data_IF_125588569742
#
_entry.id   IF_125588569742
#
_cell.length_a   1.000
_cell.length_b   1.000
_cell.length_c   1.000
_cell.angle_alpha   90.00
_cell.angle_beta   90.00
_cell.angle_gamma   90.00
#
_symmetry.space_group_name_H-M   'P 1'
#
loop_
_entity.id
_entity.type
_entity.pdbx_description
1 polymer ?
#
# COMPACT_ATOMS: atom_id res chain seq x y z
N UNK A 1 -0.56 -30.81 2.80
CA UNK A 1 0.72 -30.26 2.77
C UNK A 1 1.55 -31.26 2.67
N UNK A 2 1.94 -31.69 1.67
CA UNK A 2 2.81 -33.36 1.38
C UNK A 2 3.84 -32.98 1.46
N UNK A 3 4.69 -33.59 1.99
CA UNK A 3 6.48 -33.50 2.26
C UNK A 3 7.21 -32.69 2.19
N UNK A 4 7.18 -31.57 2.82
CA UNK A 4 7.73 -30.31 2.47
C UNK A 4 9.60 -30.77 2.60
N UNK A 5 9.90 -31.55 3.62
CA UNK A 5 10.92 -31.63 3.95
C UNK A 5 11.54 -33.33 4.04
N UNK A 6 12.24 -34.00 3.52
CA UNK A 6 12.73 -35.29 3.96
C UNK A 6 14.52 -35.52 4.15
N UNK A 7 14.56 -36.11 5.45
CA UNK A 7 15.82 -36.70 6.02
C UNK A 7 16.72 -37.58 5.01
N UNK A 8 17.94 -37.46 4.76
CA UNK A 8 18.42 -38.43 4.45
C UNK A 8 20.00 -38.88 5.08
N UNK A 9 20.78 -39.68 5.32
CA UNK A 9 22.36 -40.13 5.81
C UNK A 9 22.34 -39.49 7.18
N UNK A 10 21.16 -39.73 8.24
CA UNK A 10 20.66 -39.78 9.24
C UNK A 10 22.04 -39.91 10.02
N UNK A 11 23.03 -38.87 10.73
CA UNK A 11 23.75 -39.58 11.62
C UNK A 11 23.23 -39.21 13.30
N UNK A 12 23.40 -40.11 14.55
CA UNK A 12 22.81 -39.84 15.67
C UNK A 12 23.46 -40.29 16.35
N UNK A 13 24.23 -39.28 17.41
CA UNK A 13 24.73 -40.11 18.83
C UNK A 13 23.68 -39.82 20.09
N UNK A 14 23.66 -40.66 20.83
CA UNK A 14 22.72 -40.50 21.98
C UNK A 14 23.47 -41.01 23.62
N UNK A 15 23.53 -39.54 24.12
CA UNK A 15 24.51 -40.26 25.63
C UNK A 15 23.49 -39.84 26.40
N UNK A 16 23.17 -40.92 27.28
CA UNK A 16 21.93 -41.30 28.52
C UNK A 16 22.92 -41.05 30.21
N UNK A 17 22.47 -40.58 30.73
CA UNK A 17 22.97 -40.14 32.30
C UNK A 17 21.31 -40.08 32.73
N UNK A 18 20.85 -40.20 34.17
CA UNK A 18 19.51 -40.43 34.92
C UNK A 18 18.89 -39.12 34.91
N UNK A 19 20.09 -38.22 34.76
CA UNK A 19 19.22 -37.07 34.91
C UNK A 19 19.33 -36.25 33.74
N UNK A 20 20.01 -36.47 32.55
CA UNK A 20 20.05 -35.60 30.85
C UNK A 20 20.70 -36.30 29.81
N UNK A 21 19.03 -36.44 28.89
CA UNK A 21 19.25 -37.12 27.70
C UNK A 21 20.52 -35.99 26.57
N UNK A 22 21.58 -36.16 26.03
CA UNK A 22 21.86 -35.54 25.41
C UNK A 22 21.92 -36.20 23.57
N UNK A 23 21.21 -35.93 23.05
CA UNK A 23 21.15 -36.05 21.14
C UNK A 23 21.94 -35.05 20.53
N UNK A 24 22.88 -35.89 19.92
CA UNK A 24 23.86 -34.65 18.81
C UNK A 24 23.73 -35.48 17.37
N UNK A 25 23.49 -34.60 16.06
CA UNK A 25 23.30 -35.22 14.56
C UNK A 25 23.88 -34.10 13.75
N UNK A 26 23.46 -35.14 12.78
CA UNK A 26 23.55 -34.35 11.29
C UNK A 26 22.52 -35.02 10.04
N UNK A 27 21.68 -34.62 9.65
CA UNK A 27 21.60 -34.89 8.45
C UNK A 27 21.43 -34.28 7.16
N UNK A 28 21.39 -35.39 5.86
CA UNK A 28 21.23 -34.34 4.90
C UNK A 28 19.73 -33.85 4.58
N UNK A 29 18.88 -32.99 3.75
CA UNK A 29 17.77 -32.84 4.21
C UNK A 29 17.36 -31.96 2.57
N UNK A 30 16.17 -32.20 2.12
CA UNK A 30 15.76 -31.66 0.55
C UNK A 30 14.45 -31.21 0.84
N UNK A 31 14.04 -29.87 0.28
CA UNK A 31 12.78 -29.45 0.30
C UNK A 31 12.01 -29.57 -1.34
N UNK A 32 11.06 -29.90 -0.47
CA UNK A 32 10.48 -31.22 -1.91
C UNK A 32 11.58 -31.66 -2.68
N UNK A 33 11.93 -32.45 -4.26
CA UNK A 33 12.78 -32.68 -4.40
C UNK A 33 13.91 -32.25 -5.00
N UNK A 34 14.68 -31.30 -4.18
CA UNK A 34 15.30 -29.97 -4.73
C UNK A 34 16.84 -30.59 -4.29
N UNK A 35 17.78 -29.89 -3.99
CA UNK A 35 19.11 -30.13 -3.93
C UNK A 35 19.87 -30.22 -1.89
N UNK A 36 20.83 -31.16 -2.58
CA UNK A 36 21.08 -31.70 -0.44
C UNK A 36 21.15 -30.55 0.19
N UNK A 37 20.78 -30.47 0.84
CA UNK A 37 21.50 -28.87 1.91
C UNK A 37 21.89 -30.04 3.43
N UNK A 38 22.45 -29.62 4.42
CA UNK A 38 22.61 -30.05 5.62
C UNK A 38 22.45 -29.43 6.90
N UNK A 39 21.98 -30.26 7.51
CA UNK A 39 21.35 -29.73 8.84
C UNK A 39 22.34 -30.64 9.83
N UNK A 40 22.50 -29.46 11.09
CA UNK A 40 23.51 -29.93 12.55
C UNK A 40 22.44 -29.53 13.46
N UNK A 41 22.22 -30.56 14.66
CA UNK A 41 21.61 -30.05 15.58
C UNK A 41 22.08 -31.14 17.11
N UNK A 42 22.14 -30.24 18.22
CA UNK A 42 22.37 -30.79 19.44
C UNK A 42 20.66 -29.98 20.30
N UNK A 43 20.85 -31.56 21.15
CA UNK A 43 19.27 -31.76 21.86
C UNK A 43 20.17 -31.79 23.53
N UNK A 44 19.19 -31.27 24.20
CA UNK A 44 19.38 -31.84 25.65
C UNK A 44 17.82 -31.45 26.32
N UNK A 45 17.87 -32.85 26.75
CA UNK A 45 16.77 -33.21 27.50
C UNK A 45 16.93 -33.47 29.15
N UNK A 46 16.22 -33.10 30.31
CA UNK A 46 15.77 -33.16 31.29
C UNK A 46 14.35 -33.14 31.46
N UNK A 47 14.28 -33.36 32.71
CA UNK A 47 12.94 -33.99 33.77
C UNK A 47 11.94 -32.78 33.20
N UNK A 48 12.87 -30.95 33.11
CA UNK A 48 11.66 -29.96 33.01
C UNK A 48 11.28 -29.32 31.73
N UNK A 49 12.93 -29.59 30.60
CA UNK A 49 12.55 -28.82 29.82
C UNK A 49 13.59 -29.18 28.34
N UNK A 50 13.75 -28.83 27.30
CA UNK A 50 14.56 -29.67 26.11
C UNK A 50 14.89 -28.24 25.54
N UNK A 51 16.27 -27.88 25.59
CA UNK A 51 17.07 -27.05 24.87
C UNK A 51 17.68 -27.67 23.38
N UNK A 52 17.61 -26.89 22.76
CA UNK A 52 17.75 -27.08 21.37
C UNK A 52 18.86 -26.32 20.77
N UNK A 53 19.90 -26.23 19.45
CA UNK A 53 20.33 -25.66 18.48
C UNK A 53 20.71 -26.56 17.48
N UNK A 54 19.97 -25.69 16.14
CA UNK A 54 20.06 -26.44 15.10
C UNK A 54 21.03 -25.21 14.16
N UNK A 55 21.33 -25.73 13.42
CA UNK A 55 21.97 -25.19 11.89
C UNK A 55 21.77 -25.99 11.10
N UNK A 56 21.17 -25.41 10.17
CA UNK A 56 20.79 -25.41 8.33
C UNK A 56 22.01 -24.77 7.49
N UNK A 57 22.90 -25.11 6.74
CA UNK A 57 23.28 -24.74 4.78
C UNK A 57 22.31 -24.45 4.46
N UNK A 58 21.90 -23.54 4.09
CA UNK A 58 20.71 -23.19 2.94
C UNK A 58 21.29 -23.10 1.58
N UNK A 59 22.43 -23.42 1.59
CA UNK A 59 23.09 -22.73 -0.01
C UNK A 59 22.43 -23.45 -1.32
N UNK A 60 21.85 -24.40 -1.30
CA UNK A 60 21.06 -25.07 -1.94
C UNK A 60 19.68 -24.32 -2.25
N UNK A 61 19.37 -23.84 -1.42
CA UNK A 61 17.66 -23.04 -1.14
C UNK A 61 17.25 -21.60 -2.28
N UNK A 62 16.48 -21.85 -3.24
CA UNK A 62 16.04 -20.57 -3.02
C UNK A 62 15.01 -20.07 -2.23
N UNK A 63 15.26 -18.90 -1.75
CA UNK A 63 14.26 -18.14 -0.84
C UNK A 63 13.74 -17.00 -1.19
N UNK A 64 12.82 -17.09 -1.21
CA UNK A 64 11.72 -15.20 -1.66
C UNK A 64 10.86 -15.33 -0.54
N UNK A 65 11.42 -14.29 0.26
CA UNK A 65 10.40 -13.03 1.13
C UNK A 65 9.68 -12.45 0.92
N UNK A 66 8.47 -12.66 0.04
CA UNK A 66 7.73 -11.37 -0.54
C UNK A 66 7.57 -9.98 0.41
N UNK A 67 7.06 -10.41 1.12
CA UNK A 67 6.76 -9.19 2.29
C UNK A 67 7.24 -8.00 2.38
N UNK A 68 9.10 -8.72 2.65
CA UNK A 68 10.22 -7.84 3.01
C UNK A 68 11.18 -7.28 1.89
N UNK A 69 10.72 -7.80 0.96
CA UNK A 69 11.27 -7.82 -0.48
C UNK A 69 12.75 -8.18 -0.96
N UNK A 70 12.75 -9.42 0.16
CA UNK A 70 14.06 -10.68 0.06
C UNK A 70 14.18 -11.68 -0.50
N UNK A 71 14.95 -12.01 -1.50
CA UNK A 71 15.65 -13.49 -2.08
C UNK A 71 16.75 -13.42 -2.20
N UNK A 72 17.31 -14.67 -2.05
CA UNK A 72 18.38 -15.41 -1.94
C UNK A 72 17.92 -16.43 -3.06
N UNK A 73 18.97 -16.66 -4.02
CA UNK A 73 19.07 -17.48 -5.14
C UNK A 73 20.10 -18.46 -4.85
N UNK A 74 19.58 -19.51 -5.31
CA UNK A 74 20.75 -21.05 -5.18
C UNK A 74 22.14 -21.54 -5.61
N UNK A 75 23.45 -21.40 -4.90
CA UNK A 75 24.39 -21.32 -5.06
C UNK A 75 24.85 -20.27 -4.03
N UNK A 76 24.25 -19.47 -3.40
CA UNK A 76 24.98 -18.54 -2.44
C UNK A 76 24.69 -19.14 -0.88
N UNK A 77 26.31 -18.88 -0.44
CA UNK A 77 26.05 -19.04 0.88
C UNK A 77 24.78 -18.66 1.67
N UNK A 78 24.26 -19.51 2.50
CA UNK A 78 23.27 -18.86 3.69
C UNK A 78 23.18 -20.18 4.63
N UNK A 79 23.04 -19.63 5.79
CA UNK A 79 22.74 -20.59 7.13
C UNK A 79 21.80 -19.56 7.68
N UNK A 80 21.23 -20.70 8.91
CA UNK A 80 19.93 -20.63 10.02
C UNK A 80 20.70 -21.58 10.86
N UNK A 81 20.99 -20.36 11.80
CA UNK A 81 20.79 -21.19 13.41
C UNK A 81 20.04 -20.72 13.91
N UNK A 82 19.41 -21.70 14.68
CA UNK A 82 18.37 -21.64 15.90
C UNK A 82 18.54 -22.15 17.59
N UNK A 83 18.43 -20.95 18.40
CA UNK A 83 18.75 -21.97 19.09
C UNK A 83 17.25 -21.74 20.67
N UNK A 84 16.74 -22.46 21.28
CA UNK A 84 16.00 -22.67 21.84
C UNK A 84 15.53 -23.53 23.10
N UNK A 85 14.65 -23.26 23.30
CA UNK A 85 13.68 -24.29 24.73
C UNK A 85 12.52 -24.71 24.18
N UNK A 86 11.98 -25.81 24.62
CA UNK A 86 10.93 -26.29 24.90
C UNK A 86 10.56 -26.80 25.94
N UNK A 87 8.98 -26.18 26.38
CA UNK A 87 8.69 -26.17 27.89
C UNK A 87 7.37 -26.80 27.67
N UNK A 88 6.67 -27.95 27.79
CA UNK A 88 5.51 -28.31 27.31
C UNK A 88 4.71 -27.82 26.14
N UNK A 89 3.87 -27.21 25.95
CA UNK A 89 3.35 -26.50 24.84
C UNK A 89 3.92 -24.89 23.89
N UNK A 90 5.21 -24.59 25.19
CA UNK A 90 5.35 -23.41 24.69
C UNK A 90 7.31 -23.71 24.11
N UNK A 91 7.52 -22.70 23.30
CA UNK A 91 8.76 -22.84 22.51
C UNK A 91 9.55 -21.54 22.34
N UNK A 92 10.23 -21.08 23.30
CA UNK A 92 11.20 -20.10 23.55
C UNK A 92 12.49 -20.13 22.58
N UNK A 93 12.47 -19.56 21.30
CA UNK A 93 13.57 -19.05 20.53
C UNK A 93 14.60 -18.40 21.12
N UNK A 94 15.50 -18.65 21.61
CA UNK A 94 16.61 -17.65 22.48
C UNK A 94 16.72 -16.51 21.32
N UNK A 95 17.40 -17.58 20.16
CA UNK A 95 18.27 -16.71 18.69
C UNK A 95 17.81 -17.31 17.58
N UNK A 96 17.54 -17.20 16.57
CA UNK A 96 17.18 -17.30 15.08
C UNK A 96 17.79 -16.35 14.37
N UNK A 97 18.63 -16.90 13.81
CA UNK A 97 20.24 -16.32 12.91
C UNK A 97 19.66 -16.36 11.85
N UNK A 98 20.03 -15.65 10.55
CA UNK A 98 19.70 -16.23 9.25
C UNK A 98 20.89 -15.13 9.16
N UNK A 99 21.93 -15.84 8.21
CA UNK A 99 23.07 -14.87 7.21
C UNK A 99 23.18 -15.47 5.82
N UNK A 100 22.99 -14.47 4.93
CA UNK A 100 23.27 -14.67 3.19
C UNK A 100 24.13 -13.77 3.25
N UNK A 101 25.53 -14.23 2.94
CA UNK A 101 26.59 -13.28 2.50
C UNK A 101 26.88 -12.05 3.85
N UNK A 102 26.03 -10.86 3.27
CA UNK A 102 26.89 -9.45 4.17
C UNK A 102 25.22 -9.16 4.57
N UNK A 103 24.09 -10.20 4.49
CA UNK A 103 22.50 -10.01 4.56
C UNK A 103 22.18 -10.62 6.38
N UNK A 104 22.08 -9.90 6.93
CA UNK A 104 21.65 -10.86 8.33
C UNK A 104 20.17 -10.54 8.62
N UNK A 105 19.20 -11.13 8.99
CA UNK A 105 18.04 -11.14 9.97
C UNK A 105 17.91 -11.86 11.19
N UNK A 106 18.31 -11.31 12.44
CA UNK A 106 18.05 -12.03 13.72
C UNK A 106 16.95 -11.82 14.87
N UNK A 107 16.54 -12.77 15.18
CA UNK A 107 15.20 -12.45 15.80
C UNK A 107 15.62 -13.09 17.25
N UNK A 108 15.69 -12.51 18.42
CA UNK A 108 15.80 -12.65 20.03
C UNK A 108 14.62 -12.82 20.93
N UNK A 109 14.64 -14.06 22.03
CA UNK A 109 14.04 -14.18 23.01
C UNK A 109 12.32 -14.46 22.15
N UNK A 110 11.97 -15.16 21.12
CA UNK A 110 10.29 -15.00 20.34
C UNK A 110 10.03 -16.14 21.60
N UNK A 111 8.88 -15.89 21.78
CA UNK A 111 7.93 -17.04 22.82
C UNK A 111 7.16 -17.13 21.94
N UNK A 112 6.71 -18.55 21.56
CA UNK A 112 5.76 -19.14 20.93
C UNK A 112 4.97 -20.45 21.79
N UNK A 113 3.56 -19.47 22.38
CA UNK A 113 2.86 -20.70 22.75
C UNK A 113 1.42 -21.00 21.91
N UNK A 114 1.13 -22.63 22.18
CA UNK A 114 -0.11 -22.76 21.64
C UNK A 114 -0.35 -21.74 19.75
N UNK A 115 0.87 -22.42 18.97
CA UNK A 115 1.35 -21.81 17.73
C UNK A 115 1.28 -20.17 17.43
N UNK A 116 0.97 -19.23 18.81
CA UNK A 116 0.74 -17.77 18.66
C UNK A 116 1.78 -17.13 19.60
N UNK A 117 2.35 -16.03 18.75
CA UNK A 117 3.33 -15.47 19.17
C UNK A 117 2.90 -14.57 20.58
N UNK A 118 3.61 -15.00 21.96
CA UNK A 118 3.52 -14.25 23.08
C UNK A 118 4.03 -13.08 23.48
N UNK A 119 5.40 -13.16 22.53
CA UNK A 119 5.97 -11.86 23.01
C UNK A 119 7.84 -12.20 21.74
N UNK A 120 7.95 -10.96 21.53
CA UNK A 120 9.45 -10.97 20.82
C UNK A 120 10.23 -9.77 21.07
N UNK A 121 11.09 -10.23 21.87
CA UNK A 121 12.28 -9.36 22.53
C UNK A 121 12.65 -7.96 22.00
N UNK A 122 13.32 -9.22 20.69
CA UNK A 122 14.23 -8.17 19.37
C UNK A 122 13.86 -8.58 17.39
N UNK A 123 13.94 -7.56 17.26
CA UNK A 123 14.36 -8.21 15.74
C UNK A 123 15.61 -7.46 14.95
N UNK A 124 16.24 -7.83 14.14
CA UNK A 124 17.06 -6.92 13.39
C UNK A 124 16.55 -7.40 11.83
N UNK A 125 16.71 -6.35 11.32
CA UNK A 125 16.93 -6.59 9.81
C UNK A 125 18.32 -5.72 9.06
N UNK A 126 18.98 -6.54 8.60
CA UNK A 126 20.15 -6.19 7.43
C UNK A 126 20.40 -6.77 6.25
N UNK A 127 19.55 -6.37 5.72
CA UNK A 127 19.79 -6.73 4.35
C UNK A 127 19.56 -5.86 2.96
N UNK A 128 19.87 -6.18 1.69
CA UNK A 128 19.53 -5.84 0.70
C UNK A 128 18.64 -6.18 -0.12
N UNK A 129 17.41 -5.35 -0.51
CA UNK A 129 15.88 -6.14 -1.04
C UNK A 129 16.28 -5.87 -2.61
N UNK A 130 15.48 -6.67 -2.84
CA UNK A 130 15.70 -6.96 -4.68
C UNK A 130 15.45 -5.49 -5.61
N UNK A 131 15.28 -4.51 -5.34
CA UNK A 131 15.14 -3.52 -5.25
C UNK A 131 16.68 -2.48 -5.27
N UNK A 132 17.87 -3.47 -4.80
CA UNK A 132 19.09 -3.02 -4.46
C UNK A 132 19.25 -1.75 -3.25
N UNK A 133 18.04 -1.89 -2.54
CA UNK A 133 18.14 -1.21 -1.29
C UNK A 133 18.39 -1.49 -0.20
N UNK A 134 19.10 -1.09 0.81
CA UNK A 134 19.62 -1.47 2.06
C UNK A 134 18.22 -1.44 3.06
N UNK A 135 17.77 -2.57 3.45
CA UNK A 135 17.00 -2.68 4.82
C UNK A 135 17.32 -2.54 6.17
N UNK A 136 17.76 -1.54 6.92
CA UNK A 136 18.42 -1.78 7.94
C UNK A 136 17.38 -0.99 9.24
N UNK A 137 16.58 -2.15 9.75
CA UNK A 137 15.56 -1.82 10.58
C UNK A 137 15.86 -2.67 11.90
N UNK A 138 15.94 -2.39 13.12
CA UNK A 138 15.27 -2.55 14.21
C UNK A 138 13.98 -2.79 15.29
N UNK A 139 13.05 -3.81 15.48
CA UNK A 139 12.17 -3.74 16.73
C UNK A 139 12.78 -4.12 18.13
N UNK A 140 12.96 -3.51 18.94
CA UNK A 140 13.37 -3.95 20.54
C UNK A 140 12.16 -3.30 21.49
N UNK A 141 11.30 -4.31 22.02
CA UNK A 141 10.42 -4.42 23.09
C UNK A 141 11.59 -3.38 24.12
N UNK A 142 10.48 -2.36 24.83
CA UNK A 142 10.38 -2.06 26.04
C UNK A 142 9.80 -1.34 26.88
N UNK A 143 10.08 -2.47 27.97
CA UNK A 143 8.85 -2.88 28.60
C UNK A 143 7.54 -3.81 27.92
N UNK A 144 5.95 -3.13 27.99
CA UNK A 144 5.21 -3.69 27.34
C UNK A 144 5.33 -3.16 26.19
N UNK A 145 5.93 -2.20 25.49
CA UNK A 145 5.93 -1.31 24.15
C UNK A 145 7.10 -1.66 23.19
N UNK A 146 6.81 -1.54 22.28
CA UNK A 146 8.21 -1.73 21.19
C UNK A 146 8.49 0.05 20.37
N UNK A 147 10.40 -0.13 20.26
CA UNK A 147 10.52 0.72 19.51
C UNK A 147 10.88 0.08 17.94
N UNK A 148 10.41 0.36 17.08
CA UNK A 148 10.98 0.48 15.41
C UNK A 148 12.12 1.26 15.27
N UNK A 149 13.23 1.02 15.21
CA UNK A 149 14.29 2.18 14.61
C UNK A 149 15.00 1.63 13.44
N UNK A 150 15.24 2.35 12.72
CA UNK A 150 16.36 2.16 11.54
C UNK A 150 16.58 3.22 10.59
N UNK A 151 17.96 2.91 9.73
CA UNK A 151 18.28 3.92 9.15
C UNK A 151 17.72 4.11 7.66
N UNK A 152 17.34 2.31 7.01
CA UNK A 152 16.71 3.01 5.79
C UNK A 152 15.75 1.58 5.69
N UNK A 153 14.43 1.72 4.96
CA UNK A 153 13.43 0.86 4.59
C UNK A 153 12.94 0.76 3.68
N UNK A 154 12.99 0.07 2.18
CA UNK A 154 11.97 -0.53 1.21
C UNK A 154 10.59 -0.80 1.26
N UNK A 155 10.14 0.31 1.36
CA UNK A 155 8.26 0.01 1.64
C UNK A 155 7.46 -0.39 0.40
N UNK A 156 8.06 -0.17 -0.92
CA UNK A 156 7.43 -0.56 -2.32
C UNK A 156 6.60 -1.92 -1.93
N UNK A 157 7.06 -2.85 -1.29
CA UNK A 157 6.02 -3.67 -1.22
C UNK A 157 4.95 -3.69 -0.16
N UNK A 158 5.10 -3.18 1.08
CA UNK A 158 4.38 -2.69 1.68
C UNK A 158 3.02 -2.24 1.38
N UNK A 159 3.24 -0.97 0.39
CA UNK A 159 2.50 -0.13 0.07
C UNK A 159 1.84 -0.93 -1.50
N UNK A 160 2.09 -1.71 -2.07
CA UNK A 160 1.79 -2.77 -2.62
C UNK A 160 0.34 -2.93 -2.42
N UNK A 161 0.93 -4.08 -1.09
CA UNK A 161 0.40 -5.40 -0.47
C UNK A 161 -0.58 -4.75 0.40
N UNK A 162 -0.58 -3.13 0.73
CA UNK A 162 -1.67 -2.44 1.28
C UNK A 162 -2.61 -1.81 0.09
N UNK A 163 -2.15 -1.71 -0.55
CA UNK A 163 -2.86 -1.29 -2.04
C UNK A 163 -4.27 -2.07 -2.66
N UNK A 164 -3.09 -3.39 -3.05
CA UNK A 164 -3.59 -4.43 -3.38
C UNK A 164 -4.63 -5.42 -2.60
N UNK A 165 -4.87 -5.13 -1.50
CA UNK A 165 -5.43 -6.05 -0.49
C UNK A 165 -7.28 -5.58 -0.07
N UNK A 166 -7.92 -6.33 -1.00
CA UNK A 166 -8.92 -6.74 -0.98
C UNK A 166 -9.95 -7.15 0.45
N UNK A 167 -8.76 -8.04 1.31
CA UNK A 167 -8.49 -9.02 1.79
C UNK A 167 -7.95 -8.46 3.51
N UNK A 168 -8.55 -8.25 4.57
CA UNK A 168 -8.23 -7.65 6.01
C UNK A 168 -6.97 -9.47 5.96
N UNK A 169 -5.93 -9.30 5.00
CA UNK A 169 -4.97 -10.02 6.04
C UNK A 169 -4.83 -9.54 7.14
N UNK A 170 -5.35 -9.53 8.33
CA UNK A 170 -4.70 -9.41 9.67
C UNK A 170 -3.27 -9.93 10.13
N UNK A 171 -2.24 -9.07 9.78
CA UNK A 171 -1.15 -9.41 9.65
C UNK A 171 -0.94 -10.01 11.28
N UNK A 172 -1.68 -9.12 12.38
CA UNK A 172 -1.24 -9.41 13.74
C UNK A 172 -2.07 -11.00 14.40
N UNK A 173 -2.99 -11.66 13.42
CA UNK A 173 -3.25 -12.72 13.87
C UNK A 173 -2.45 -13.65 14.10
N UNK A 174 -1.12 -13.77 14.03
CA UNK A 174 -0.12 -14.45 13.87
C UNK A 174 0.19 -14.43 15.88
N UNK A 175 -0.49 -13.36 16.34
CA UNK A 175 0.22 -13.21 17.60
C UNK A 175 -0.78 -13.29 18.33
N UNK A 176 -1.22 -14.01 20.00
CA UNK A 176 -1.94 -13.77 21.26
C UNK A 176 -2.68 -12.88 21.78
N UNK A 177 -3.74 -11.99 21.03
CA UNK A 177 -4.03 -11.15 21.66
C UNK A 177 -3.21 -9.30 22.11
N UNK A 178 -2.46 -9.07 20.81
CA UNK A 178 -1.77 -8.05 21.04
C UNK A 178 -2.47 -6.95 21.25
N UNK A 179 -1.84 -6.26 22.26
CA UNK A 179 -2.01 -5.02 22.70
C UNK A 179 -0.65 -3.84 22.78
N UNK A 180 -0.53 -3.47 22.33
CA UNK A 180 1.04 -2.53 22.30
C UNK A 180 1.11 -1.36 21.41
N UNK A 181 1.95 -0.57 22.13
CA UNK A 181 2.22 0.54 21.51
C UNK A 181 3.68 0.34 20.41
N UNK A 182 3.94 0.29 19.44
CA UNK A 182 5.24 1.00 18.69
C UNK A 182 5.63 2.54 18.29
N UNK A 183 6.67 2.64 18.66
CA UNK A 183 7.68 3.91 18.58
C UNK A 183 7.73 3.57 17.27
N UNK A 184 7.80 4.73 16.31
CA UNK A 184 8.65 4.89 14.88
C UNK A 184 9.53 5.51 14.85
N UNK A 185 10.74 5.44 14.27
CA UNK A 185 11.87 6.22 14.09
C UNK A 185 12.78 5.89 12.77
N UNK A 186 12.83 6.34 11.58
CA UNK A 186 13.23 5.39 10.48
C UNK A 186 13.82 6.98 9.22
N UNK A 187 15.17 6.99 9.76
CA UNK A 187 15.36 7.83 8.93
C UNK A 187 15.11 8.36 6.97
N UNK A 188 15.64 7.26 6.31
CA UNK A 188 15.01 6.99 5.16
C UNK A 188 14.20 5.79 4.62
N UNK A 189 12.88 6.09 4.03
CA UNK A 189 11.80 4.99 3.45
C UNK A 189 12.04 5.17 1.97
N UNK A 190 12.33 4.22 1.13
CA UNK A 190 11.87 4.10 -0.32
C UNK A 190 10.42 3.55 -0.43
N UNK A 191 9.81 4.59 -1.36
CA UNK A 191 8.37 4.61 -1.64
C UNK A 191 8.08 3.64 -2.70
N UNK A 192 8.92 4.21 -4.05
CA UNK A 192 8.86 3.86 -5.20
C UNK A 192 10.58 3.89 -5.90
N UNK A 193 11.17 3.71 -6.75
CA UNK A 193 12.26 3.79 -7.40
C UNK A 193 12.89 5.57 -8.06
N UNK A 194 12.26 6.38 -7.55
CA UNK A 194 12.43 7.67 -7.96
C UNK A 194 12.21 8.25 -6.26
N UNK A 195 11.88 7.88 -5.70
CA UNK A 195 10.84 9.01 -4.54
C UNK A 195 11.66 8.21 -3.18
N UNK A 196 12.00 8.74 -2.43
CA UNK A 196 12.48 8.58 -1.15
C UNK A 196 11.72 9.46 -0.21
N UNK A 197 11.58 9.18 1.33
CA UNK A 197 11.23 10.13 2.07
C UNK A 197 12.18 10.13 3.17
N UNK A 198 12.44 10.56 3.66
CA UNK A 198 13.40 11.16 5.23
C UNK A 198 12.76 11.50 6.68
N UNK A 199 13.12 11.06 7.70
CA UNK A 199 12.95 11.13 9.34
C UNK A 199 11.54 10.69 9.37
N UNK A 200 11.65 9.31 8.96
CA UNK A 200 9.60 8.65 9.28
C UNK A 200 9.69 8.77 11.14
N UNK A 201 8.79 9.46 11.45
CA UNK A 201 8.97 9.75 13.00
C UNK A 201 7.20 9.34 13.24
N UNK A 202 7.07 8.42 14.08
CA UNK A 202 5.23 8.45 14.84
C UNK A 202 5.19 7.37 15.51
N UNK A 203 3.99 6.96 15.93
CA UNK A 203 3.44 5.77 17.02
C UNK A 203 2.15 5.39 16.36
N UNK A 204 2.16 3.79 16.29
CA UNK A 204 1.21 2.92 16.31
C UNK A 204 0.76 2.40 17.07
N UNK A 205 -0.89 2.42 17.23
CA UNK A 205 -1.21 1.54 18.47
C UNK A 205 -1.64 0.34 18.26
N UNK A 206 -1.61 -0.79 18.64
CA UNK A 206 -2.28 -1.78 18.08
C UNK A 206 -3.25 -2.19 19.53
N UNK A 207 -4.50 -2.85 19.02
CA UNK A 207 -5.50 -3.21 20.43
C UNK A 207 -6.50 -3.95 19.74
N UNK A 208 -6.52 -5.54 20.72
CA UNK A 208 -7.30 -6.70 20.34
C UNK A 208 -6.68 -7.18 18.84
N UNK A 209 -5.12 -6.98 18.73
CA UNK A 209 -4.78 -7.55 17.05
C UNK A 209 -5.08 -7.00 16.26
N UNK A 210 -5.47 -5.55 16.37
CA UNK A 210 -5.92 -4.56 15.15
C UNK A 210 -5.37 -3.03 15.80
N UNK A 211 -4.97 -2.44 14.22
CA UNK A 211 -4.34 -0.98 14.36
C UNK A 211 -5.73 -0.15 15.44
N UNK A 212 -5.19 0.24 15.61
CA UNK A 212 -6.41 0.87 17.06
C UNK A 212 -6.24 2.70 16.95
N UNK A 213 -4.95 3.23 16.50
CA UNK A 213 -4.27 4.15 16.02
C UNK A 213 -2.80 4.07 15.08
N UNK A 214 -2.40 4.96 14.12
CA UNK A 214 -1.45 5.22 13.36
C UNK A 214 -1.58 6.99 13.20
N UNK A 215 -0.44 7.55 13.67
CA UNK A 215 0.10 8.44 13.34
C UNK A 215 1.69 8.26 12.58
N UNK A 216 2.37 8.95 11.61
CA UNK A 216 3.12 9.01 10.49
C UNK A 216 3.36 10.49 10.05
N UNK A 217 4.74 10.98 10.10
CA UNK A 217 5.68 12.15 9.83
C UNK A 217 6.70 11.45 9.22
N UNK A 218 6.66 12.26 7.79
CA UNK A 218 7.99 12.43 7.04
C UNK A 218 7.97 13.20 5.91
N UNK A 219 9.27 13.61 4.90
CA UNK A 219 9.76 15.08 4.54
C UNK A 219 10.19 14.02 3.18
N UNK A 220 9.70 14.58 1.98
CA UNK A 220 10.53 14.09 0.94
C UNK A 220 11.98 15.04 0.53
N UNK A 221 11.71 16.26 1.30
CA UNK A 221 12.56 17.66 1.07
C UNK A 221 12.51 18.25 2.64
N UNK A 222 13.30 19.18 3.05
CA UNK A 222 12.93 19.89 4.01
C UNK A 222 11.54 20.64 4.22
N UNK A 223 10.89 21.16 3.33
CA UNK A 223 9.59 21.75 3.21
C UNK A 223 8.34 20.53 2.22
N UNK A 224 8.79 19.79 1.81
CA UNK A 224 7.72 18.89 1.39
C UNK A 224 7.13 17.72 2.26
N UNK A 225 5.89 17.33 2.81
CA UNK A 225 5.50 16.57 3.87
C UNK A 225 5.06 15.58 3.36
N UNK A 226 5.31 14.50 4.02
CA UNK A 226 4.17 13.00 4.59
C UNK A 226 3.65 13.06 5.39
N UNK A 227 2.31 12.99 5.65
CA UNK A 227 1.59 12.67 6.95
C UNK A 227 0.48 11.35 6.70
N UNK A 228 0.78 10.82 7.54
CA UNK A 228 -0.55 9.25 7.76
C UNK A 228 -1.21 9.48 9.36
N UNK A 229 -2.28 9.52 9.38
CA UNK A 229 -3.27 8.64 10.73
C UNK A 229 -3.72 8.20 10.38
N UNK A 230 -4.30 7.05 11.08
CA UNK A 230 -5.40 6.52 11.47
C UNK A 230 -5.45 6.39 12.76
N UNK A 231 -7.18 6.85 12.79
CA UNK A 231 -7.82 6.41 14.15
C UNK A 231 -8.46 5.99 14.24
N UNK A 232 -8.63 5.19 15.56
CA UNK A 232 -10.17 4.27 16.16
C UNK A 232 -11.26 5.04 17.08
N UNK A 233 -12.82 5.65 16.49
CA UNK A 233 -13.16 6.68 16.91
C UNK A 233 -14.23 5.35 18.30
N UNK A 234 -14.77 6.29 19.75
CA UNK A 234 -15.66 5.63 20.31
C UNK A 234 -16.86 5.12 19.60
N UNK A 235 -17.10 5.13 18.44
CA UNK A 235 -18.31 4.55 18.29
C UNK A 235 -17.41 3.66 16.76
N UNK A 236 -16.54 2.87 17.22
CA UNK A 236 -15.79 1.78 16.55
C UNK A 236 -15.81 2.27 14.84
N UNK A 237 -15.89 3.97 14.57
CA UNK A 237 -15.27 4.34 13.19
C UNK A 237 -13.89 4.53 12.98
N UNK A 238 -13.40 4.30 11.76
CA UNK A 238 -12.02 4.44 11.86
C UNK A 238 -11.82 5.07 10.37
N UNK A 239 -11.25 6.39 11.20
CA UNK A 239 -10.79 7.40 10.61
C UNK A 239 -9.20 7.53 9.93
N UNK A 240 -9.13 7.79 8.41
CA UNK A 240 -7.74 7.93 8.07
C UNK A 240 -7.88 9.05 7.25
N UNK A 241 -6.22 9.69 7.31
CA UNK A 241 -6.37 10.43 6.94
C UNK A 241 -4.63 10.86 6.00
N UNK A 242 -4.68 10.93 4.96
CA UNK A 242 -3.51 10.92 4.27
C UNK A 242 -3.08 12.30 3.38
N UNK A 243 -1.71 12.92 3.66
CA UNK A 243 -1.61 13.85 2.84
C UNK A 243 0.05 13.89 2.75
N UNK A 244 0.24 14.21 1.19
CA UNK A 244 1.69 14.41 0.95
C UNK A 244 1.08 15.56 -0.23
N UNK A 245 2.68 15.97 -0.40
CA UNK A 245 3.13 17.36 -1.22
C UNK A 245 3.66 17.05 -2.44
N UNK A 246 3.48 15.93 -2.61
CA UNK A 246 4.16 15.33 -3.83
C UNK A 246 2.75 13.83 -4.16
N UNK A 247 2.05 14.11 -4.60
CA UNK A 247 0.99 12.95 -5.26
C UNK A 247 1.30 11.75 -6.18
N UNK A 248 2.51 11.73 -6.86
CA UNK A 248 2.78 10.97 -7.86
C UNK A 248 3.52 9.91 -7.37
N UNK A 249 4.01 9.56 -6.40
CA UNK A 249 4.58 8.44 -5.97
C UNK A 249 3.23 7.64 -5.62
N UNK A 250 1.83 7.94 -5.24
CA UNK A 250 0.80 7.53 -5.32
C UNK A 250 -0.39 7.40 -6.00
N UNK A 251 -0.23 8.17 -7.08
CA UNK A 251 -1.12 7.78 -8.34
C UNK A 251 -0.26 7.09 -9.29
N UNK A 252 0.66 6.98 -9.29
CA UNK A 252 1.43 6.52 -10.45
C UNK A 252 1.20 4.30 -10.14
N UNK A 253 0.72 4.13 -8.88
CA UNK A 253 0.48 2.68 -8.91
C UNK A 253 -1.18 2.34 -9.90
N UNK A 254 -1.92 3.27 -10.40
CA UNK A 254 -2.63 3.23 -11.32
C UNK A 254 -2.59 3.09 -12.88
N UNK A 255 -2.14 1.99 -12.80
CA UNK A 255 -1.12 1.74 -14.30
C UNK A 255 -2.48 2.24 -15.68
N UNK A 256 -3.40 2.95 -15.38
CA UNK A 256 -4.43 3.75 -16.55
C UNK A 256 -4.11 5.04 -16.45
N UNK A 257 -3.18 5.79 -15.47
CA UNK A 257 -2.48 6.78 -15.82
C UNK A 257 -1.02 7.28 -15.89
N UNK A 258 -1.17 7.40 -16.90
CA UNK A 258 0.23 7.60 -17.30
C UNK A 258 0.81 9.47 -17.56
N UNK A 259 1.86 9.65 -17.02
CA UNK A 259 2.55 10.70 -17.28
C UNK A 259 2.11 11.26 -16.50
N UNK A 260 1.75 11.12 -14.93
CA UNK A 260 1.85 12.09 -13.71
C UNK A 260 2.70 12.80 -13.35
N UNK A 261 2.68 14.54 -13.13
CA UNK A 261 3.46 15.08 -12.88
C UNK A 261 3.25 15.67 -11.77
N UNK A 262 3.95 16.21 -10.80
CA UNK A 262 3.73 17.47 -9.54
C UNK A 262 2.26 16.71 -8.97
N UNK A 263 1.80 18.01 -7.88
CA UNK A 263 0.49 17.61 -7.72
C UNK A 263 0.92 17.45 -5.99
N UNK A 264 -0.15 18.03 -4.86
CA UNK A 264 0.00 17.63 -3.71
C UNK A 264 -1.74 16.69 -3.42
N UNK A 265 -1.46 15.45 -2.29
CA UNK A 265 -2.64 14.81 -2.47
C UNK A 265 -3.00 14.96 -0.71
N UNK A 266 -4.43 15.12 -0.85
CA UNK A 266 -5.33 15.13 0.47
C UNK A 266 -6.23 13.77 0.55
N UNK A 267 -6.35 12.85 1.29
CA UNK A 267 -7.57 11.76 1.64
C UNK A 267 -7.84 11.43 2.89
N UNK A 268 -9.08 11.53 3.30
CA UNK A 268 -9.91 11.30 4.10
C UNK A 268 -10.54 10.03 3.86
N UNK A 269 -10.50 9.34 4.72
CA UNK A 269 -11.99 8.34 4.08
C UNK A 269 -12.02 7.97 6.00
N UNK A 270 -13.30 7.31 6.53
CA UNK A 270 -14.30 7.10 7.29
C UNK A 270 -15.18 5.98 7.58
N UNK A 271 -14.68 4.95 7.55
CA UNK A 271 -14.62 3.35 7.91
C UNK A 271 -15.59 2.84 9.17
N UNK A 272 -16.82 2.78 8.41
CA UNK A 272 -18.31 1.91 9.69
C UNK A 272 -18.48 0.87 9.35
N UNK A 273 -17.89 -0.61 10.10
CA UNK A 273 -18.10 -1.75 9.72
C UNK A 273 -17.54 -1.84 8.06
N UNK A 274 -18.41 -2.70 7.39
CA UNK A 274 -17.87 -3.07 6.01
C UNK A 274 -18.26 -1.86 5.01
N UNK A 275 -18.63 -0.70 5.53
CA UNK A 275 -18.81 0.73 4.29
C UNK A 275 -17.45 1.62 4.22
N UNK A 276 -16.49 1.96 4.04
CA UNK A 276 -15.74 3.55 3.91
C UNK A 276 -16.55 4.41 2.86
N UNK A 277 -16.59 5.63 3.34
CA UNK A 277 -16.78 6.88 2.61
C UNK A 277 -15.48 7.83 2.79
N UNK A 278 -15.22 8.57 1.35
CA UNK A 278 -14.21 8.56 1.03
C UNK A 278 -13.92 9.80 0.47
N UNK A 279 -13.06 10.79 0.43
CA UNK A 279 -13.01 11.93 -0.03
C UNK A 279 -11.06 12.26 -0.46
N UNK A 280 -10.84 12.20 -1.82
CA UNK A 280 -9.54 12.33 -2.17
C UNK A 280 -9.12 13.96 -3.24
N UNK A 281 -8.58 14.50 -3.10
CA UNK A 281 -7.93 15.81 -3.36
C UNK A 281 -6.69 15.82 -3.79
N UNK A 282 -6.56 16.36 -5.36
CA UNK A 282 -5.65 16.09 -5.90
C UNK A 282 -5.01 17.57 -6.64
N UNK A 283 -4.09 18.63 -6.11
CA UNK A 283 -4.63 19.67 -6.65
C UNK A 283 -3.07 20.35 -7.43
N UNK A 284 -2.88 20.93 -8.44
CA UNK A 284 -1.72 21.39 -9.72
C UNK A 284 -1.30 20.55 -9.97
N UNK A 285 -1.90 19.31 -10.90
CA UNK A 285 -1.08 18.08 -10.91
C UNK A 285 -1.20 18.12 -12.77
N UNK A 286 -0.37 17.73 -13.72
CA UNK A 286 0.07 17.02 -14.75
C UNK A 286 -0.34 15.84 -15.52
N UNK A 287 -1.56 15.27 -15.90
CA UNK A 287 -1.35 14.15 -16.55
C UNK A 287 -0.87 13.75 -18.06
N UNK A 288 -0.43 13.02 -18.86
CA UNK A 288 -0.49 12.58 -19.64
C UNK A 288 -0.78 10.85 -19.94
N UNK A 289 -1.58 10.82 -21.15
CA UNK A 289 -2.26 9.45 -21.97
C UNK A 289 -3.05 8.82 -20.92
N UNK A 290 -4.26 9.66 -20.90
CA UNK A 290 -5.49 8.79 -20.03
C UNK A 290 -5.95 8.48 -21.55
N UNK A 291 -5.81 6.71 -21.45
CA UNK A 291 -7.00 6.83 -23.25
C UNK A 291 -8.66 7.35 -23.52
N UNK A 292 -9.20 6.55 -22.06
CA UNK A 292 -10.52 7.20 -22.31
C UNK A 292 -11.17 8.70 -22.19
N UNK A 293 -10.18 9.16 -21.77
CA UNK A 293 -10.40 10.48 -21.89
C UNK A 293 -10.06 11.35 -23.12
N UNK A 294 -8.55 10.51 -23.59
CA UNK A 294 -8.71 10.89 -24.99
C UNK A 294 -9.45 10.50 -26.00
N UNK A 295 -9.99 9.65 -25.86
CA UNK A 295 -11.40 8.81 -26.63
C UNK A 295 -12.89 10.16 -26.75
N UNK A 296 -12.74 10.20 -25.41
CA UNK A 296 -14.00 10.54 -25.05
C UNK A 296 -13.62 12.98 -25.96
N UNK A 297 -12.54 13.19 -25.89
CA UNK A 297 -11.70 14.51 -26.18
C UNK A 297 -12.04 13.93 -28.13
N UNK A 298 -11.45 13.32 -28.47
CA UNK A 298 -11.62 12.68 -30.02
C UNK A 298 -13.12 12.77 -30.09
N UNK A 299 -13.96 12.08 -30.05
CA UNK A 299 -15.45 11.96 -30.20
C UNK A 299 -15.78 13.13 -29.98
N UNK A 300 -15.70 14.01 -29.12
CA UNK A 300 -16.10 15.43 -29.22
C UNK A 300 -16.00 16.16 -30.23
N UNK A 301 -14.75 15.98 -31.10
CA UNK A 301 -14.09 16.76 -31.88
C UNK A 301 -13.51 17.85 -31.37
N UNK A 302 -12.90 17.58 -30.26
CA UNK A 302 -11.84 18.41 -28.93
C UNK A 302 -10.29 17.89 -29.58
N UNK A 303 -10.02 17.69 -30.75
CA UNK A 303 -9.06 17.31 -31.47
C UNK A 303 -7.50 18.44 -30.90
N UNK A 304 -7.74 19.35 -30.59
CA UNK A 304 -6.40 19.77 -30.02
C UNK A 304 -6.03 19.91 -28.70
N UNK A 305 -7.26 19.31 -28.15
CA UNK A 305 -6.83 19.20 -26.36
C UNK A 305 -6.94 17.58 -26.06
N UNK A 306 -7.37 16.68 -27.29
CA UNK A 306 -6.87 15.79 -26.92
C UNK A 306 -5.33 15.36 -27.65
N UNK A 307 -4.65 16.37 -28.34
CA UNK A 307 -2.72 16.41 -28.84
C UNK A 307 -1.95 16.67 -27.88
N UNK A 308 -2.73 17.91 -26.71
CA UNK A 308 -2.17 17.72 -25.31
C UNK A 308 -2.07 17.69 -24.73
N UNK A 309 -3.34 16.15 -24.54
CA UNK A 309 -2.72 15.04 -23.63
C UNK A 309 -2.33 13.99 -23.56
N UNK A 310 -2.19 13.89 -25.57
CA UNK A 310 -0.84 12.73 -25.83
C UNK A 310 0.65 13.49 -25.99
N UNK A 311 0.57 14.97 -26.08
CA UNK A 311 1.75 15.30 -25.91
C UNK A 311 2.48 16.03 -24.84
N UNK A 312 2.29 16.65 -24.91
CA UNK A 312 2.37 17.69 -23.47
C UNK A 312 1.92 17.34 -21.88
N UNK A 313 0.66 17.25 -22.39
CA UNK A 313 0.03 16.77 -21.09
C UNK A 313 -0.89 17.96 -21.04
N UNK A 314 -2.33 17.74 -19.98
CA UNK A 314 -3.02 18.66 -19.69
C UNK A 314 -2.92 18.85 -17.92
N UNK A 315 -2.96 20.14 -17.68
CA UNK A 315 -2.64 20.27 -16.35
C UNK A 315 -4.17 20.46 -16.16
N UNK A 316 -4.54 20.27 -14.49
CA UNK A 316 -5.50 20.19 -13.71
C UNK A 316 -5.09 21.56 -12.66
N UNK A 317 -6.11 22.33 -11.99
CA UNK A 317 -5.59 23.04 -10.83
C UNK A 317 -6.23 22.06 -9.98
N UNK A 318 -7.34 21.43 -9.96
CA UNK A 318 -8.05 21.15 -8.85
C UNK A 318 -8.73 19.34 -9.31
N UNK A 319 -8.89 18.56 -8.77
CA UNK A 319 -9.32 17.41 -8.38
C UNK A 319 -9.76 16.92 -7.18
N UNK A 320 -11.37 16.68 -7.20
CA UNK A 320 -11.95 16.14 -6.17
C UNK A 320 -12.70 14.73 -6.58
N UNK A 321 -12.70 13.67 -5.38
CA UNK A 321 -13.00 12.53 -5.69
C UNK A 321 -13.68 12.34 -4.47
N UNK A 322 -15.04 12.22 -4.28
CA UNK A 322 -16.11 11.40 -3.09
C UNK A 322 -16.72 10.42 -3.78
N UNK A 323 -16.82 9.49 -2.95
CA UNK A 323 -16.96 7.67 -3.26
C UNK A 323 -16.89 6.72 -1.65
N UNK A 324 -17.96 5.96 -2.36
CA UNK A 324 -17.85 4.67 -1.09
C UNK A 324 -17.87 3.62 -1.49
N UNK A 325 -17.09 2.73 -0.19
CA UNK A 325 -16.56 1.35 -0.82
C UNK A 325 -17.50 0.09 0.10
N UNK A 326 -18.06 -0.58 -0.29
CA UNK A 326 -18.62 -2.08 0.17
C UNK A 326 -18.67 -2.98 -0.69
N UNK A 327 -17.31 -3.71 0.09
CA UNK A 327 -16.99 -4.62 -0.59
C UNK A 327 -16.24 -4.80 -1.97
N UNK A 328 -16.87 -5.09 -3.15
CA UNK A 328 -16.22 -5.18 -4.31
C UNK A 328 -16.72 -4.17 -4.97
N UNK A 329 -17.60 -2.94 -4.50
CA UNK A 329 -18.69 -2.54 -5.33
C UNK A 329 -17.69 -1.42 -4.34
N UNK A 330 -17.61 0.00 -5.54
CA UNK A 330 -17.36 1.28 -5.27
C UNK A 330 -18.22 2.08 -6.22
N UNK A 331 -18.83 2.95 -5.62
CA UNK A 331 -19.50 3.78 -5.57
C UNK A 331 -18.97 5.23 -5.84
N UNK A 332 -19.11 6.07 -7.00
CA UNK A 332 -18.35 7.34 -7.16
C UNK A 332 -19.54 8.24 -6.98
N UNK A 333 -20.00 8.99 -5.78
CA UNK A 333 -20.69 10.03 -6.07
C UNK A 333 -21.07 10.93 -6.56
N UNK A 334 -19.44 11.65 -6.69
CA UNK A 334 -18.65 12.46 -7.74
C UNK A 334 -17.22 12.13 -7.96
N UNK A 335 -16.90 13.17 -8.81
CA UNK A 335 -15.30 13.11 -9.68
C UNK A 335 -15.57 14.19 -10.46
N UNK A 336 -14.92 15.17 -9.43
CA UNK A 336 -14.79 17.08 -10.40
C UNK A 336 -13.44 17.40 -10.69
N UNK A 337 -12.58 17.78 -11.76
CA UNK A 337 -11.47 17.70 -11.89
C UNK A 337 -11.83 19.06 -13.02
N UNK A 338 -11.14 20.33 -12.72
CA UNK A 338 -10.63 21.41 -13.13
C UNK A 338 -9.12 21.70 -13.72
N UNK A 339 -9.11 22.46 -14.81
CA UNK A 339 -7.46 23.23 -15.59
C UNK A 339 -8.49 23.67 -16.72
N UNK A 340 -7.28 24.31 -16.92
CA UNK A 340 -6.94 25.54 -17.99
C UNK A 340 -7.83 25.33 -19.37
N UNK A 341 -7.64 23.99 -19.69
CA UNK A 341 -8.07 23.41 -20.93
C UNK A 341 -9.30 22.71 -21.27
N UNK A 342 -9.68 22.00 -19.40
CA UNK A 342 -11.06 21.34 -19.47
C UNK A 342 -11.38 21.18 -18.34
N UNK A 343 -12.83 20.68 -18.05
CA UNK A 343 -13.37 20.57 -16.75
C UNK A 343 -14.13 19.67 -16.93
N UNK A 344 -14.30 18.57 -16.00
CA UNK A 344 -15.08 17.42 -15.87
C UNK A 344 -15.61 17.35 -14.57
N UNK A 345 -16.73 16.78 -14.61
CA UNK A 345 -17.56 16.10 -13.54
C UNK A 345 -18.20 15.04 -13.96
N UNK A 346 -18.01 13.88 -13.52
CA UNK A 346 -18.16 12.72 -13.71
C UNK A 346 -19.16 11.74 -12.26
N UNK A 347 -19.48 10.54 -12.46
CA UNK A 347 -20.52 9.95 -11.33
C UNK A 347 -20.18 8.59 -11.65
N UNK A 348 -20.89 7.85 -10.89
CA UNK A 348 -21.25 5.70 -10.94
C UNK A 348 -20.88 5.35 -10.21
N UNK A 349 -19.98 4.04 -10.90
CA UNK A 349 -19.43 2.81 -9.80
C UNK A 349 -18.76 2.02 -10.51
N UNK A 350 -18.07 1.45 -9.99
CA UNK A 350 -17.19 0.39 -9.83
C UNK A 350 -17.16 -1.32 -9.62
N UNK A 351 -17.49 -2.34 -9.79
CA UNK A 351 -17.34 -3.62 -9.30
C UNK A 351 -15.92 -3.64 -9.86
N UNK A 352 -15.49 -4.26 -8.73
CA UNK A 352 -14.09 -4.45 -8.98
C UNK A 352 -13.88 -6.21 -9.69
N UNK A 353 -12.69 -5.82 -11.15
CA UNK A 353 -12.49 -6.71 -12.02
C UNK A 353 -13.79 -7.19 -12.70
N UNK A 354 -14.91 -6.64 -12.73
CA UNK A 354 -16.12 -7.36 -13.52
C UNK A 354 -16.54 -5.80 -14.37
N UNK A 355 -17.12 -4.80 -13.88
CA UNK A 355 -17.72 -3.66 -14.11
C UNK A 355 -17.57 -2.04 -14.35
N UNK A 356 -17.46 -1.57 -14.89
CA UNK A 356 -17.13 0.04 -14.45
C UNK A 356 -18.38 0.53 -15.74
N UNK A 357 -18.93 1.17 -14.29
CA UNK A 357 -20.14 2.46 -15.12
C UNK A 357 -19.87 4.04 -14.76
N UNK A 358 -19.85 4.64 -15.68
CA UNK A 358 -19.67 5.90 -15.16
C UNK A 358 -19.86 6.79 -16.37
N UNK A 359 -21.10 8.45 -15.84
CA UNK A 359 -21.27 8.96 -16.82
C UNK A 359 -20.75 10.40 -16.20
N UNK A 360 -20.74 11.29 -17.59
CA UNK A 360 -20.37 12.42 -16.87
C UNK A 360 -20.04 13.81 -18.01
N UNK A 361 -20.16 14.71 -17.40
CA UNK A 361 -19.89 15.89 -18.42
C UNK A 361 -18.42 16.43 -18.40
N UNK A 362 -18.03 16.99 -19.85
CA UNK A 362 -16.78 17.18 -20.37
C UNK A 362 -17.19 18.98 -20.58
N UNK A 363 -16.47 19.94 -20.26
CA UNK A 363 -16.63 21.24 -20.73
C UNK A 363 -14.96 21.74 -21.34
N UNK A 364 -14.75 22.15 -22.69
CA UNK A 364 -14.05 22.99 -22.60
C UNK A 364 -14.04 24.55 -21.89
N UNK A 365 -12.72 25.09 -21.19
CA UNK A 365 -12.54 26.20 -20.64
C UNK A 365 -12.69 27.41 -21.27
N UNK A 366 -12.85 27.12 -22.64
CA UNK A 366 -13.10 28.49 -23.71
C UNK A 366 -14.47 28.76 -23.17
N UNK A 367 -15.63 27.44 -23.67
CA UNK A 367 -16.99 27.59 -23.25
C UNK A 367 -17.14 28.41 -21.96
N UNK A 368 -16.56 27.68 -20.76
CA UNK A 368 -16.80 28.45 -19.37
C UNK A 368 -16.92 29.70 -19.42
N UNK A 369 -15.50 30.14 -19.69
CA UNK A 369 -15.20 31.28 -19.67
C UNK A 369 -15.79 32.56 -20.60
N UNK A 370 -16.37 31.66 -21.39
CA UNK A 370 -17.04 32.57 -22.16
C UNK A 370 -19.01 32.81 -21.59
N UNK A 371 -18.97 31.82 -20.87
CA UNK A 371 -20.64 31.49 -20.22
C UNK A 371 -20.23 31.92 -18.85
N UNK A 372 -19.70 32.67 -18.02
CA UNK A 372 -19.37 33.27 -17.01
C UNK A 372 -19.03 34.75 -17.42
N UNK A 373 -18.40 35.29 -18.81
CA UNK A 373 -18.48 36.34 -19.30
C UNK A 373 -19.87 37.51 -19.59
N UNK A 374 -20.52 35.92 -19.47
CA UNK A 374 -21.69 36.03 -20.60
C UNK A 374 -23.00 36.50 -19.32
N UNK A 375 -22.81 36.39 -18.42
CA UNK A 375 -23.44 35.79 -17.37
C UNK A 375 -24.11 37.19 -16.43
N UNK A 376 -25.32 38.19 -17.30
CA UNK A 376 -25.85 39.41 -16.33
C UNK A 376 -26.66 38.62 -15.50
N UNK A 377 -26.53 38.66 -13.96
CA UNK A 377 -27.28 38.10 -13.12
C UNK A 377 -27.85 36.24 -13.57
N UNK A 378 -27.75 35.67 -12.83
CA UNK A 378 -27.14 34.50 -12.81
C UNK A 378 -29.43 33.65 -13.55
N UNK A 379 -30.26 34.67 -13.68
CA UNK A 379 -31.98 34.45 -13.78
C UNK A 379 -31.65 34.04 -15.14
N UNK A 380 -31.20 34.63 -15.94
CA UNK A 380 -31.19 34.65 -17.57
C UNK A 380 -30.67 33.66 -17.93
N UNK A 381 -29.73 33.13 -17.20
CA UNK A 381 -29.24 31.28 -17.92
C UNK A 381 -29.92 30.34 -18.29
N UNK A 382 -30.94 30.06 -16.79
CA UNK A 382 -31.68 29.18 -16.66
C UNK A 382 -32.94 29.29 -17.16
N UNK A 383 -33.24 30.43 -18.08
CA UNK A 383 -34.12 30.66 -18.67
C UNK A 383 -34.72 30.60 -19.93
N UNK A 384 -33.29 30.30 -20.82
CA UNK A 384 -32.87 29.87 -22.10
C UNK A 384 -33.40 31.14 -23.48
N UNK A 385 -32.94 32.05 -23.24
CA UNK A 385 -32.97 33.49 -24.41
C UNK A 385 -31.54 33.68 -24.63
N UNK A 386 -31.27 33.61 -25.95
CA UNK A 386 -29.71 33.48 -26.43
C UNK A 386 -28.64 32.51 -25.75
N UNK A 387 -29.16 31.24 -26.25
CA UNK A 387 -27.91 30.51 -26.81
C UNK A 387 -27.47 30.99 -27.79
N UNK A 388 -26.00 31.39 -28.17
CA UNK A 388 -24.93 31.58 -29.26
C UNK A 388 -24.78 30.04 -29.24
N UNK A 389 -24.56 30.00 -30.92
CA UNK A 389 -24.54 28.88 -31.46
C UNK A 389 -23.28 28.02 -31.19
N UNK A 390 -23.11 27.46 -30.37
CA UNK A 390 -22.25 26.36 -29.63
C UNK A 390 -22.34 25.33 -28.87
N UNK A 391 -21.62 24.24 -28.82
CA UNK A 391 -22.01 22.67 -28.22
C UNK A 391 -21.10 23.56 -26.52
N UNK A 392 -21.85 24.02 -25.81
CA UNK A 392 -21.19 24.20 -24.44
C UNK A 392 -20.50 22.91 -24.05
N UNK A 393 -20.57 21.60 -23.81
CA UNK A 393 -20.03 21.03 -23.05
C UNK A 393 -20.37 19.51 -23.72
N UNK A 394 -19.89 18.38 -23.39
CA UNK A 394 -19.80 17.07 -23.75
C UNK A 394 -20.43 15.98 -22.84
N UNK A 395 -21.78 15.38 -22.82
CA UNK A 395 -21.98 14.30 -22.34
C UNK A 395 -21.63 13.32 -22.59
N UNK A 396 -21.38 12.10 -21.55
CA UNK A 396 -20.59 11.19 -21.86
C UNK A 396 -20.94 10.06 -21.10
N UNK A 397 -20.55 8.90 -21.17
CA UNK A 397 -20.85 7.62 -20.76
C UNK A 397 -20.13 6.49 -21.08
N UNK A 398 -19.38 6.22 -20.02
CA UNK A 398 -18.17 5.00 -19.78
C UNK A 398 -18.60 3.63 -19.43
N UNK A 399 -19.04 2.14 -19.85
CA UNK A 399 -19.37 1.18 -19.93
C UNK A 399 -18.54 0.14 -20.23
N UNK A 400 -18.37 -1.01 -19.39
CA UNK A 400 -17.56 -2.09 -19.40
C UNK A 400 -17.29 -3.15 -18.78
N UNK A 401 -16.41 -4.46 -18.91
CA UNK A 401 -15.19 -4.45 -18.13
C UNK A 401 -13.93 -4.02 -18.08
N UNK A 402 -13.04 -3.59 -16.91
CA UNK A 402 -12.29 -3.16 -17.09
C UNK A 402 -11.01 -2.92 -17.97
N UNK A 403 -10.91 -4.29 -18.48
CA UNK A 403 -10.18 -4.24 -20.01
C UNK A 403 -10.78 -4.01 -21.34
N UNK A 404 -12.16 -3.51 -21.50
CA UNK A 404 -12.97 -3.55 -22.92
C UNK A 404 -13.96 -1.97 -22.59
N UNK A 405 -13.73 -1.36 -22.35
CA UNK A 405 -14.27 0.15 -21.77
C UNK A 405 -15.23 0.67 -23.30
N UNK A 406 -16.01 0.69 -23.21
CA UNK A 406 -17.38 1.52 -24.54
C UNK A 406 -17.29 2.89 -24.31
N UNK A 407 -17.01 3.64 -24.64
CA UNK A 407 -17.19 5.03 -24.84
C UNK A 407 -18.01 5.46 -25.69
N UNK A 408 -19.69 6.33 -24.89
CA UNK A 408 -20.40 7.07 -26.04
C UNK A 408 -20.47 8.47 -25.80
N UNK A 409 -20.35 9.31 -26.75
CA UNK A 409 -20.25 11.08 -26.66
C UNK A 409 -21.57 11.49 -27.02
N UNK A 410 -22.05 12.23 -26.56
CA UNK A 410 -23.41 13.09 -27.01
C UNK A 410 -22.64 14.70 -26.76
N UNK A 411 -23.37 15.90 -27.89
CA UNK A 411 -22.89 17.23 -27.27
C UNK A 411 -24.20 17.49 -26.80
N UNK A 412 -23.75 18.81 -25.54
CA UNK A 412 -25.05 19.05 -24.52
C UNK A 412 -24.85 20.45 -25.02
N UNK A 413 -26.25 21.18 -24.85
CA UNK A 413 -26.01 22.65 -25.61
C UNK A 413 -26.16 23.80 -24.46
N UNK A 414 -27.02 23.00 -22.71
CA UNK A 414 -26.79 23.49 -21.72
C UNK A 414 -26.25 22.49 -20.22
N UNK A 415 -25.06 23.07 -19.49
CA UNK A 415 -24.67 22.82 -18.79
C UNK A 415 -25.75 22.45 -17.54
N UNK A 416 -25.33 21.33 -16.92
CA UNK A 416 -26.13 20.79 -15.68
C UNK A 416 -26.25 21.89 -14.46
N UNK A 417 -27.17 22.26 -13.64
CA UNK A 417 -26.67 23.32 -12.72
C UNK A 417 -25.44 23.62 -11.71
N UNK A 418 -25.57 21.54 -11.15
CA UNK A 418 -24.77 21.62 -10.52
C UNK A 418 -22.98 21.49 -11.06
N UNK A 419 -23.00 21.28 -12.31
CA UNK A 419 -21.65 21.75 -12.98
C UNK A 419 -21.78 22.97 -12.67
N UNK A 420 -22.26 24.13 -12.88
CA UNK A 420 -22.11 25.51 -13.01
C UNK A 420 -22.08 26.13 -11.50
N UNK A 421 -22.41 25.28 -10.95
CA UNK A 421 -22.18 25.42 -9.15
C UNK A 421 -21.29 25.67 -8.65
N UNK A 422 -20.52 23.79 -9.22
CA UNK A 422 -19.47 23.67 -8.29
C UNK A 422 -18.20 24.62 -9.06
N UNK A 423 -18.29 24.68 -10.56
CA UNK A 423 -17.33 25.92 -11.55
C UNK A 423 -17.32 27.41 -10.63
N UNK A 424 -18.14 27.79 -9.92
CA UNK A 424 -18.27 28.97 -9.73
C UNK A 424 -17.93 29.17 -8.01
N UNK A 425 -18.34 28.22 -7.15
CA UNK A 425 -17.31 27.92 -6.02
C UNK A 425 -15.85 28.09 -6.02
N UNK A 426 -15.26 27.04 -7.01
CA UNK A 426 -13.91 26.89 -7.32
C UNK A 426 -12.94 27.95 -7.90
N UNK A 427 -14.09 29.34 -8.54
CA UNK A 427 -13.46 30.47 -8.96
C UNK A 427 -13.77 31.42 -7.79
N UNK A 428 -14.70 31.21 -7.00
CA UNK A 428 -14.55 32.34 -5.50
C UNK A 428 -13.45 32.01 -4.62
N UNK A 429 -12.82 30.67 -4.69
CA UNK A 429 -11.60 30.08 -3.77
C UNK A 429 -10.25 30.54 -4.15
N UNK A 430 -9.97 30.99 -5.47
CA UNK A 430 -8.64 30.97 -6.01
C UNK A 430 -9.09 32.73 -6.33
#
# INVERSE_FOLDING_TARGET
YNNLIKLKKNKINIKYSEKKILIDGSSEFYIEDGFKNLLKFNISKNKKKTDFETFFNLQNIDLKLKDISYKKLKKNNATLRIKGTVNNKAVLFKNINYINNKNEIEISNLLINNYKIENIEKIRFDYLTNNDFKNQLTLIKKNENYELIGKSFDSIQLIENISNSQQDKNFFKIFKNLDTKVKIKIDEIKLDKENIVNNLKGNLQIRNSKIFSLNLNSNFTSNEKLFISIKTQKDNAVVTTFYSDRAKPFVKKYKFIKGFEDGNLDFTSTKINNVSTSKLIIDNFKVKEIPVLAKILTLASLQGIADLLTGEGVRFTDFEMIYSNKGSLMNIDEIYAMGPAISIMMEGYVESKKLVSLRGTLVPATTINRSISSIPLLGDLLVGKKVGEGVFGVSFKIKGPPKDLKTRVNPIKTLTPRFITRTLENIKKN
#
